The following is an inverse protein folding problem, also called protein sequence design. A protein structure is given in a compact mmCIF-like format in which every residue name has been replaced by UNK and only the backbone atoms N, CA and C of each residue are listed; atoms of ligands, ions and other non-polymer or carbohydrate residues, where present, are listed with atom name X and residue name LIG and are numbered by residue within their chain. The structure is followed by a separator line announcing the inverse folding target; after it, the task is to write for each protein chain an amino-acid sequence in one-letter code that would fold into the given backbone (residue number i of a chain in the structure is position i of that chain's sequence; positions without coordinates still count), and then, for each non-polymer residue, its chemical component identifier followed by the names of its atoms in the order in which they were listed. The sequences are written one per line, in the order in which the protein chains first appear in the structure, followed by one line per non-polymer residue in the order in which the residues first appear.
data_IF_998832886415
#
_entry.id   IF_998832886415
#
_cell.length_a   1.000
_cell.length_b   1.000
_cell.length_c   1.000
_cell.angle_alpha   90.00
_cell.angle_beta   90.00
_cell.angle_gamma   90.00
#
_symmetry.space_group_name_H-M   'P 1'
#
loop_
_entity.id
_entity.type
_entity.pdbx_description
1 polymer ?
#
# COMPACT_ATOMS: atom_id res chain seq x y z
N UNK A 1 10.09 4.84 -22.40
CA UNK A 1 11.05 4.57 -21.80
C UNK A 1 10.21 5.00 -20.78
N UNK A 2 10.12 4.66 -19.87
CA UNK A 2 9.67 4.48 -18.31
C UNK A 2 10.08 4.68 -17.31
N UNK A 3 10.88 6.09 -17.37
CA UNK A 3 12.09 6.28 -15.92
C UNK A 3 11.25 6.52 -14.95
N UNK A 4 11.22 6.26 -13.37
CA UNK A 4 10.94 6.98 -12.53
C UNK A 4 11.51 7.67 -11.88
N UNK A 5 10.42 8.49 -11.28
CA UNK A 5 11.16 9.96 -10.32
C UNK A 5 10.41 9.63 -9.18
N UNK A 6 11.73 9.22 -8.14
CA UNK A 6 11.50 8.95 -6.85
C UNK A 6 10.34 7.69 -6.62
N UNK A 7 10.49 6.59 -6.77
CA UNK A 7 9.57 5.83 -6.48
C UNK A 7 9.49 5.26 -4.96
N UNK A 8 8.36 5.10 -4.65
CA UNK A 8 8.28 5.04 -3.29
C UNK A 8 7.98 3.77 -2.71
N UNK A 9 7.37 2.80 -3.51
CA UNK A 9 8.04 1.09 -3.40
C UNK A 9 7.77 0.22 -4.10
N UNK A 10 7.77 -1.08 -3.96
CA UNK A 10 7.95 -1.90 -4.34
C UNK A 10 7.04 -3.37 -3.76
N UNK A 11 5.87 -3.94 -4.57
CA UNK A 11 5.57 -4.99 -4.36
C UNK A 11 5.36 -6.75 -5.30
N UNK A 12 5.74 -7.81 -4.87
CA UNK A 12 5.31 -9.09 -5.79
C UNK A 12 4.19 -9.41 -5.96
N UNK A 13 3.41 -9.65 -6.26
CA UNK A 13 2.41 -11.01 -6.66
C UNK A 13 2.41 -12.20 -6.44
N UNK A 14 1.69 -12.94 -6.60
CA UNK A 14 1.47 -14.46 -6.21
C UNK A 14 2.52 -15.17 -7.77
N UNK A 15 2.40 -14.38 -8.58
CA UNK A 15 2.56 -15.07 -10.10
C UNK A 15 3.73 -14.72 -10.68
N UNK A 16 4.73 -13.58 -9.00
CA UNK A 16 5.71 -12.71 -9.61
C UNK A 16 6.45 -11.85 -10.43
N UNK A 17 4.68 -11.14 -10.74
CA UNK A 17 4.68 -9.67 -11.67
C UNK A 17 4.92 -8.80 -10.12
N UNK A 18 6.09 -7.48 -10.67
CA UNK A 18 6.19 -6.60 -10.03
C UNK A 18 5.38 -5.27 -10.25
N UNK A 19 5.23 -4.76 -9.16
CA UNK A 19 3.84 -3.48 -9.27
C UNK A 19 5.00 -2.18 -8.55
N UNK A 20 4.98 -1.48 -8.92
CA UNK A 20 6.25 0.16 -8.47
C UNK A 20 5.11 1.14 -8.06
N UNK A 21 5.42 1.43 -6.97
CA UNK A 21 4.65 2.74 -6.74
C UNK A 21 5.63 4.18 -7.01
N UNK A 22 5.51 4.94 -8.17
CA UNK A 22 6.27 6.07 -8.73
C UNK A 22 5.14 7.24 -7.93
N UNK A 23 5.50 7.74 -7.08
CA UNK A 23 4.90 8.22 -5.94
C UNK A 23 5.44 9.96 -6.05
N UNK A 24 6.58 9.98 -5.75
CA UNK A 24 6.97 11.39 -5.28
C UNK A 24 6.78 11.99 -6.47
N UNK A 25 7.45 12.31 -7.42
CA UNK A 25 7.23 12.41 -8.77
C UNK A 25 6.58 12.27 -9.81
N UNK A 26 5.93 11.34 -9.16
CA UNK A 26 5.11 10.39 -10.63
C UNK A 26 3.51 9.83 -9.56
N UNK A 27 2.41 10.52 -10.24
CA UNK A 27 0.92 10.19 -9.24
C UNK A 27 0.51 8.21 -10.42
N UNK A 28 1.68 7.20 -10.00
CA UNK A 28 1.16 6.31 -10.99
C UNK A 28 1.49 4.91 -10.03
N UNK A 29 1.05 3.96 -10.89
CA UNK A 29 1.24 2.38 -10.27
C UNK A 29 1.94 1.83 -11.95
N UNK A 30 3.48 1.13 -11.33
CA UNK A 30 3.65 0.72 -12.82
C UNK A 30 4.17 -0.91 -12.61
N UNK A 31 3.51 -1.90 -14.00
CA UNK A 31 3.76 -3.31 -13.49
C UNK A 31 4.30 -3.75 -14.79
N UNK A 32 5.42 -4.78 -14.25
CA UNK A 32 6.31 -5.73 -14.83
C UNK A 32 6.13 -7.05 -14.95
N UNK A 33 6.33 -7.94 -15.27
CA UNK A 33 6.51 -9.35 -15.32
C UNK A 33 7.72 -9.44 -14.51
N UNK A 34 8.13 -10.77 -14.32
CA UNK A 34 9.01 -11.34 -13.81
C UNK A 34 10.30 -11.52 -13.99
N UNK A 35 10.27 -11.14 -15.07
CA UNK A 35 11.48 -11.24 -16.05
C UNK A 35 11.37 -9.59 -16.26
N UNK A 36 11.46 -8.92 -15.90
CA UNK A 36 11.17 -7.36 -15.96
C UNK A 36 10.47 -7.10 -17.10
N UNK A 37 10.25 -7.63 -18.27
CA UNK A 37 9.20 -6.48 -19.18
C UNK A 37 8.42 -5.78 -18.77
N UNK A 38 8.27 -4.98 -19.05
CA UNK A 38 7.36 -3.63 -18.92
C UNK A 38 5.49 -4.10 -19.67
N UNK A 39 4.83 -4.56 -18.77
CA UNK A 39 3.29 -4.50 -18.80
C UNK A 39 2.54 -3.80 -19.23
N UNK A 40 2.63 -3.02 -18.32
CA UNK A 40 0.96 -1.00 -18.12
C UNK A 40 1.89 -0.38 -16.98
N UNK A 41 0.85 0.37 -17.06
CA UNK A 41 1.04 2.04 -16.14
C UNK A 41 -0.31 2.33 -16.21
N UNK A 42 -0.68 2.55 -14.58
CA UNK A 42 -2.14 3.68 -14.29
C UNK A 42 -1.54 4.69 -13.33
N UNK A 43 -2.54 5.71 -13.48
CA UNK A 43 -2.51 6.77 -12.52
C UNK A 43 -2.30 8.01 -12.90
N UNK A 44 -2.83 8.79 -12.17
CA UNK A 44 -2.40 10.48 -13.17
C UNK A 44 -2.86 11.42 -11.55
N UNK A 45 -2.41 12.26 -11.89
CA UNK A 45 -2.54 13.22 -10.60
C UNK A 45 -4.62 13.50 -10.52
N UNK A 46 -4.77 13.80 -9.22
CA UNK A 46 -6.11 14.11 -8.90
C UNK A 46 -6.69 13.57 -7.64
N UNK A 47 -8.07 13.11 -7.45
CA UNK A 47 -8.82 12.54 -6.27
C UNK A 47 -9.88 11.58 -6.56
N UNK A 48 -10.11 11.76 -8.29
CA UNK A 48 -11.22 10.47 -8.76
C UNK A 48 -10.50 9.20 -8.57
N UNK A 49 -11.33 8.07 -8.92
CA UNK A 49 -10.78 6.44 -8.91
C UNK A 49 -9.77 6.53 -10.45
N UNK A 50 -8.76 5.80 -9.50
CA UNK A 50 -7.57 5.43 -10.31
C UNK A 50 -6.58 6.86 -10.39
N UNK A 51 -6.90 8.07 -9.61
CA UNK A 51 -6.05 9.13 -9.60
C UNK A 51 -5.23 8.77 -8.49
N UNK A 52 -3.70 10.19 -8.20
CA UNK A 52 -3.77 9.88 -7.14
C UNK A 52 -2.98 11.39 -6.93
N UNK A 53 -3.15 11.63 -5.33
CA UNK A 53 -2.35 12.63 -4.82
C UNK A 53 -0.53 12.06 -4.90
N UNK A 54 -0.67 11.04 -4.19
CA UNK A 54 0.95 10.75 -3.79
C UNK A 54 0.29 9.09 -3.54
N UNK A 55 1.29 8.28 -4.23
CA UNK A 55 0.96 6.78 -4.11
C UNK A 55 1.99 6.47 -3.67
N UNK A 56 2.26 5.53 -2.23
CA UNK A 56 3.03 5.77 -1.35
C UNK A 56 3.65 4.05 -1.22
N UNK A 57 2.68 3.69 -1.17
CA UNK A 57 2.96 2.11 -0.42
C UNK A 57 2.06 1.11 -1.02
N UNK A 58 2.23 -0.37 -1.54
CA UNK A 58 1.60 -1.08 -1.72
C UNK A 58 1.76 -2.44 -1.53
N UNK A 59 0.58 -3.07 -1.45
CA UNK A 59 0.80 -4.43 -1.42
C UNK A 59 -0.18 -5.41 -2.12
N UNK A 60 -0.12 -6.39 -2.59
CA UNK A 60 -0.49 -7.35 -3.56
C UNK A 60 -1.08 -8.64 -2.62
N UNK A 61 -2.57 -9.03 -2.74
CA UNK A 61 -3.04 -9.84 -1.89
C UNK A 61 -3.06 -11.09 -2.84
N UNK A 62 -3.24 -12.44 -2.61
CA UNK A 62 -3.46 -13.67 -2.86
C UNK A 62 -4.42 -14.03 -4.39
N UNK A 63 -4.97 -13.32 -4.75
CA UNK A 63 -5.67 -12.97 -5.48
C UNK A 63 -5.47 -11.81 -6.85
N UNK A 64 -4.37 -11.29 -6.32
CA UNK A 64 -3.72 -10.80 -7.24
C UNK A 64 -4.19 -9.16 -7.23
N UNK A 65 -4.64 -8.77 -6.24
CA UNK A 65 -5.72 -6.95 -6.11
C UNK A 65 -4.55 -6.48 -5.84
N UNK A 66 -4.53 -5.33 -6.00
CA UNK A 66 -3.55 -4.50 -5.40
C UNK A 66 -3.73 -3.36 -5.00
N UNK A 67 -3.29 -3.11 -3.80
CA UNK A 67 -3.96 -2.11 -2.37
C UNK A 67 -2.85 -1.12 -2.41
N UNK A 68 -3.27 0.08 -2.77
CA UNK A 68 -2.38 1.09 -3.04
C UNK A 68 -2.61 2.41 -1.81
N UNK A 69 -1.63 2.73 -1.06
CA UNK A 69 -2.07 3.76 -0.31
C UNK A 69 -1.94 5.52 -1.05
N UNK A 70 -2.76 6.31 -0.81
CA UNK A 70 -2.91 7.20 -1.36
C UNK A 70 -3.00 8.62 -0.92
N UNK A 71 -1.33 8.45 0.10
CA UNK A 71 -1.39 9.33 1.05
C UNK A 71 -1.76 10.62 1.38
N UNK A 72 -1.75 11.63 0.20
CA UNK A 72 -2.76 13.28 -0.06
C UNK A 72 -3.81 12.86 -0.46
N UNK A 73 -4.08 11.77 -0.35
CA UNK A 73 -5.90 12.12 -0.83
C UNK A 73 -6.49 10.91 0.57
N UNK A 74 -5.59 11.22 1.62
CA UNK A 74 -5.68 9.85 2.95
C UNK A 74 -7.10 8.77 3.11
N UNK A 75 -6.56 8.09 1.55
CA UNK A 75 -6.97 7.01 0.99
C UNK A 75 -6.85 5.36 1.21
N UNK A 76 -6.92 4.64 0.58
CA UNK A 76 -6.34 3.37 0.05
C UNK A 76 -7.33 3.01 -0.75
N UNK A 77 -7.19 2.85 -2.16
CA UNK A 77 -7.28 2.89 -3.36
C UNK A 77 -6.65 0.83 -3.38
N UNK A 78 -7.93 0.38 -3.97
CA UNK A 78 -7.72 -0.99 -4.28
C UNK A 78 -8.37 -1.33 -6.01
N UNK A 79 -7.48 -2.19 -6.45
CA UNK A 79 -7.25 -2.28 -8.06
C UNK A 79 -7.13 -4.09 -8.39
N UNK A 80 -7.59 -4.44 -9.55
CA UNK A 80 -7.37 -5.74 -10.06
C UNK A 80 -5.93 -5.83 -10.82
N UNK A 81 -5.45 -6.83 -10.77
CA UNK A 81 -4.31 -6.96 -11.56
C UNK A 81 -4.13 -6.24 -13.07
N UNK A 82 -4.77 -5.54 -13.50
CA UNK A 82 -4.91 -4.80 -14.88
C UNK A 82 -5.12 -3.34 -14.24
N UNK A 83 -5.07 -2.99 -13.07
CA UNK A 83 -5.20 -1.53 -12.83
C UNK A 83 -6.46 -0.89 -13.07
N UNK A 84 -7.71 -1.67 -13.10
CA UNK A 84 -9.39 -1.56 -12.88
C UNK A 84 -9.29 -1.13 -11.55
N UNK A 85 -9.76 0.19 -11.16
CA UNK A 85 -10.25 0.52 -9.88
C UNK A 85 -11.57 -0.23 -9.13
N UNK A 86 -11.38 -0.76 -8.10
CA UNK A 86 -12.48 -2.01 -7.79
C UNK A 86 -13.09 -1.45 -6.63
N UNK A 87 -12.44 -0.55 -5.45
CA UNK A 87 -12.46 0.30 -4.44
C UNK A 87 -11.57 1.36 -3.66
N UNK A 88 -12.13 1.84 -2.94
CA UNK A 88 -11.61 2.76 -1.84
C UNK A 88 -11.55 2.67 -0.52
N UNK A 89 -10.95 2.55 0.62
CA UNK A 89 -10.84 2.93 2.04
C UNK A 89 -11.12 4.61 2.52
N UNK A 90 -12.14 4.74 2.13
CA UNK A 90 -11.53 6.77 2.47
C UNK A 90 -11.02 7.02 4.30
N UNK A 91 -10.83 8.45 4.33
CA UNK A 91 -10.85 8.57 5.71
C UNK A 91 -9.97 8.15 6.38
N UNK A 92 -8.60 7.97 6.10
CA UNK A 92 -7.69 7.03 6.54
C UNK A 92 -6.28 8.06 6.48
N UNK A 93 -6.32 9.26 7.59
CA UNK A 93 -5.67 10.36 7.54
C UNK A 93 -3.99 10.12 7.59
N UNK A 94 -3.03 10.61 6.69
CA UNK A 94 -1.46 10.35 6.64
C UNK A 94 -0.94 8.95 6.36
N UNK A 95 -2.01 8.21 5.68
CA UNK A 95 -1.34 6.65 4.98
C UNK A 95 -0.42 6.46 4.44
N UNK A 96 0.37 6.11 5.12
CA UNK A 96 1.88 6.04 4.98
C UNK A 96 2.44 4.23 4.00
N UNK A 97 2.25 3.44 5.05
CA UNK A 97 2.25 2.15 5.13
C UNK A 97 1.09 1.53 5.11
N UNK A 98 0.98 0.32 4.34
CA UNK A 98 0.16 -0.87 4.20
C UNK A 98 1.16 -2.43 5.03
N UNK A 99 0.97 -3.44 5.11
CA UNK A 99 1.50 -4.57 6.05
C UNK A 99 0.54 -5.76 5.47
N UNK A 100 0.79 -6.70 4.70
CA UNK A 100 -0.40 -7.27 4.43
C UNK A 100 0.22 -8.90 4.73
N UNK A 101 -0.46 -9.89 5.58
CA UNK A 101 -0.43 -10.72 6.70
C UNK A 101 -0.97 -11.88 5.91
N UNK A 102 -0.17 -13.11 6.25
CA UNK A 102 -0.34 -14.59 5.27
C UNK A 102 -2.09 -14.50 5.64
N UNK A 103 -2.57 -14.43 6.83
CA UNK A 103 -3.62 -14.69 6.76
C UNK A 103 -4.97 -13.60 5.61
N UNK A 104 -3.97 -12.87 5.14
CA UNK A 104 -4.70 -12.10 4.08
C UNK A 104 -5.29 -10.80 4.44
N UNK A 105 -4.89 -10.34 5.98
CA UNK A 105 -5.22 -9.16 6.72
C UNK A 105 -4.34 -7.92 6.17
N UNK A 106 -4.87 -7.08 6.37
CA UNK A 106 -3.58 -5.44 5.82
C UNK A 106 -3.76 -5.15 7.15
N UNK A 107 -2.47 -4.87 7.75
CA UNK A 107 -2.27 -3.48 8.52
C UNK A 107 -2.20 -2.18 7.80
N UNK A 108 -2.69 -1.29 8.14
CA UNK A 108 -2.83 0.37 7.69
C UNK A 108 -2.63 1.21 8.52
N UNK A 109 -1.22 1.79 8.85
CA UNK A 109 -0.71 2.30 9.58
C UNK A 109 -0.89 1.63 11.15
N UNK A 110 -1.80 1.50 12.15
CA UNK A 110 -2.39 0.63 13.44
C UNK A 110 -3.52 0.26 13.22
N UNK A 111 -4.00 0.14 12.14
CA UNK A 111 -5.21 -0.68 12.22
C UNK A 111 -5.59 -1.69 11.06
N UNK A 112 -5.74 -2.86 11.59
CA UNK A 112 -5.75 -4.22 11.21
C UNK A 112 -6.95 -3.78 10.55
N UNK A 113 -7.36 -4.42 9.13
CA UNK A 113 -8.38 -4.41 8.12
C UNK A 113 -8.68 -5.64 7.27
N UNK A 114 -9.69 -6.46 7.29
CA UNK A 114 -9.61 -7.44 6.13
C UNK A 114 -9.75 -6.55 4.73
N UNK A 115 -9.84 -7.67 3.58
CA UNK A 115 -9.65 -7.41 2.32
C UNK A 115 -10.57 -6.31 1.83
N UNK A 116 -11.78 -6.38 2.47
CA UNK A 116 -12.93 -5.39 2.43
C UNK A 116 -12.98 -4.04 2.72
N UNK A 117 -11.63 -3.88 3.66
CA UNK A 117 -11.75 -2.86 4.49
C UNK A 117 -12.43 -2.61 5.76
N UNK A 118 -13.11 -3.86 6.47
CA UNK A 118 -13.25 -3.96 7.30
C UNK A 118 -12.45 -3.74 8.35
N UNK A 119 -12.62 -2.62 9.72
CA UNK A 119 -11.44 -2.66 10.77
C UNK A 119 -11.76 -4.07 11.79
N UNK A 120 -10.53 -4.90 12.23
CA UNK A 120 -10.77 -5.89 12.59
C UNK A 120 -10.09 -6.13 14.20
N UNK A 121 -9.09 -5.00 14.15
CA UNK A 121 -8.24 -4.19 15.44
C UNK A 121 -7.44 -3.02 14.94
N UNK A 122 -7.24 -2.52 16.22
CA UNK A 122 -6.55 -1.17 16.74
C UNK A 122 -5.40 -1.28 17.42
N UNK A 123 -4.26 -0.83 16.93
CA UNK A 123 -3.46 -0.36 18.18
C UNK A 123 -3.57 0.83 18.97
N UNK A 124 -3.63 0.77 20.23
CA UNK A 124 -3.57 1.75 21.24
C UNK A 124 -2.24 2.69 21.26
N UNK A 125 -2.43 3.85 21.09
CA UNK A 125 -1.08 5.04 21.40
C UNK A 125 -0.55 5.02 20.09
N UNK A 126 -0.95 4.56 18.77
CA UNK A 126 -0.01 4.72 17.61
C UNK A 126 -0.77 5.75 16.66
N UNK A 127 -0.01 6.82 16.25
CA UNK A 127 -0.43 8.10 15.76
C UNK A 127 -0.30 7.57 14.01
N UNK A 128 -0.45 6.53 13.40
CA UNK A 128 0.11 5.59 12.17
C UNK A 128 1.33 5.58 12.16
N UNK A 129 1.44 5.37 10.84
CA UNK A 129 3.40 5.27 11.00
C UNK A 129 3.43 5.22 9.39
N UNK A 130 4.93 5.50 9.40
CA UNK A 130 5.51 5.62 7.89
C UNK A 130 5.95 4.33 7.52
N UNK A 131 6.18 3.38 8.13
CA UNK A 131 6.47 1.73 7.96
C UNK A 131 5.71 1.13 9.05
N UNK A 132 5.40 -0.15 8.67
CA UNK A 132 4.11 -1.01 9.31
C UNK A 132 4.57 -2.29 9.50
N UNK A 133 5.78 -3.25 9.73
CA UNK A 133 5.79 -4.66 9.81
C UNK A 133 5.12 -5.51 10.77
N UNK A 134 5.27 -7.03 10.80
CA UNK A 134 4.52 -7.88 11.79
C UNK A 134 5.83 -9.00 11.84
N UNK A 135 6.40 -9.38 12.97
CA UNK A 135 6.87 -10.21 12.68
C UNK A 135 6.47 -12.15 13.29
N UNK A 136 7.06 -12.82 12.84
CA UNK A 136 6.74 -13.94 12.52
C UNK A 136 6.26 -14.68 13.89
N UNK A 137 6.08 -13.80 15.22
CA UNK A 137 5.89 -14.58 16.45
C UNK A 137 3.98 -13.16 16.65
N UNK A 138 3.76 -12.59 15.55
CA UNK A 138 2.72 -11.44 15.38
C UNK A 138 3.26 -10.26 15.98
N UNK A 139 3.99 -10.03 16.27
CA UNK A 139 4.05 -8.57 16.98
C UNK A 139 4.37 -7.36 15.59
N UNK A 140 3.05 -6.63 15.96
CA UNK A 140 3.30 -5.65 14.80
C UNK A 140 4.73 -4.17 15.33
N UNK A 141 5.49 -4.00 14.32
CA UNK A 141 6.16 -2.71 14.68
C UNK A 141 5.53 -1.67 13.22
N UNK A 142 5.81 -0.34 14.55
CA UNK A 142 5.70 0.67 13.37
C UNK A 142 6.74 1.92 13.58
N UNK A 143 7.12 2.03 12.39
CA UNK A 143 8.40 3.33 12.08
C UNK A 143 7.47 4.69 11.95
N UNK A 144 7.98 5.35 13.05
CA UNK A 144 7.46 7.05 13.27
C UNK A 144 8.79 7.81 12.21
N UNK A 145 7.48 9.15 12.06
CA UNK A 145 8.89 10.22 11.18
C UNK A 145 9.42 10.74 12.57
N UNK A 146 9.25 10.93 13.77
CA UNK A 146 9.75 11.05 15.06
C UNK A 146 11.29 10.68 15.39
N UNK A 147 11.59 9.55 14.25
CA UNK A 147 13.01 8.78 14.61
C UNK A 147 12.31 7.74 15.71
N UNK A 148 11.10 7.20 16.10
CA UNK A 148 10.74 6.57 17.19
C UNK A 148 10.39 4.75 16.84
N UNK A 149 10.28 3.71 17.08
CA UNK A 149 10.18 2.80 16.21
C UNK A 149 8.81 1.68 17.61
N UNK A 150 7.66 1.80 17.58
CA UNK A 150 6.81 1.23 18.19
C UNK A 150 6.62 -0.61 18.16
N UNK A 151 6.90 -1.31 19.14
CA UNK A 151 6.39 -2.83 19.36
C UNK A 151 5.25 -2.74 19.52
N UNK A 152 4.17 -3.29 19.33
CA UNK A 152 3.22 -3.99 20.20
C UNK A 152 3.08 -4.98 19.61
N UNK A 153 2.51 -5.82 21.78
CA UNK A 153 2.95 -7.71 21.13
C UNK A 153 0.93 -8.02 21.09
N UNK A 154 1.24 -9.02 20.81
CA UNK A 154 -0.26 -9.48 20.51
C UNK A 154 -0.82 -9.90 22.30
#
# INVERSE_FOLDING_TARGET
RHTFNLPTDVAFAPNGDVYVSDGYGNPRVVKYAADGQYLLEWGRRGIGPGEFGLPHNLVVDSRGRVYVTDRDNNRVQVFDPEGQFLAEWPNIDGVSSLFLTDEQHIWVGGVLRNLEGLILARLLGTTGGHGTTVSPDGAVFVAQLDGRVQKFLK
#
